data_IF_506872480715
#
_entry.id   IF_506872480715
#
_cell.length_a   1.000
_cell.length_b   1.000
_cell.length_c   1.000
_cell.angle_alpha   90.00
_cell.angle_beta   90.00
_cell.angle_gamma   90.00
#
_symmetry.space_group_name_H-M   'P 1'
#
loop_
_entity.id
_entity.type
_entity.pdbx_description
1 polymer ?
#
# COMPACT_ATOMS: atom_id res chain seq x y z
N UNK A 1 -20.05 29.91 -6.71
CA UNK A 1 -18.25 29.39 -6.82
C UNK A 1 -18.66 28.38 -7.66
N UNK A 2 -18.27 27.80 -8.40
CA UNK A 2 -18.59 26.65 -9.23
C UNK A 2 -16.69 25.91 -9.37
N UNK A 3 -15.71 26.93 -9.09
CA UNK A 3 -14.64 26.37 -8.17
C UNK A 3 -14.51 26.11 -7.31
N UNK A 4 -15.58 26.71 -6.65
CA UNK A 4 -15.64 26.10 -4.78
C UNK A 4 -16.29 24.94 -4.80
N UNK A 5 -17.40 24.71 -5.62
CA UNK A 5 -17.80 23.30 -5.76
C UNK A 5 -16.97 21.97 -6.19
N UNK A 6 -16.12 22.25 -7.23
CA UNK A 6 -15.59 21.66 -7.38
C UNK A 6 -13.86 21.20 -6.62
N UNK A 7 -13.65 21.93 -6.16
CA UNK A 7 -12.63 21.89 -5.38
C UNK A 7 -13.24 21.04 -3.54
N UNK A 8 -14.47 21.09 -3.25
CA UNK A 8 -15.33 20.16 -2.41
C UNK A 8 -15.14 18.92 -3.13
N UNK A 9 -15.01 18.68 -4.52
CA UNK A 9 -15.93 16.99 -4.87
C UNK A 9 -14.21 16.80 -5.12
N UNK A 10 -13.41 17.07 -5.17
CA UNK A 10 -11.60 16.98 -5.21
C UNK A 10 -11.32 16.54 -3.68
N UNK A 11 -11.88 17.21 -2.56
CA UNK A 11 -11.89 16.84 -0.94
C UNK A 11 -12.20 15.55 -1.19
N UNK A 12 -13.73 15.21 -1.70
CA UNK A 12 -14.48 14.47 -1.15
C UNK A 12 -14.18 13.15 -1.95
N UNK A 13 -13.46 13.34 -2.73
CA UNK A 13 -13.17 11.81 -4.00
C UNK A 13 -12.11 11.17 -3.00
N UNK A 14 -11.00 12.37 -2.32
CA UNK A 14 -9.82 11.85 -1.72
C UNK A 14 -10.76 11.30 -0.53
N UNK A 15 -11.35 11.57 0.16
CA UNK A 15 -11.79 11.88 1.62
C UNK A 15 -12.74 10.39 2.23
N UNK A 16 -13.72 10.35 1.40
CA UNK A 16 -15.01 9.66 1.37
C UNK A 16 -15.00 8.49 0.40
N UNK A 17 -14.18 8.35 -0.81
CA UNK A 17 -14.15 7.10 -1.81
C UNK A 17 -12.70 6.98 -1.60
N UNK A 18 -11.39 7.72 -1.35
CA UNK A 18 -9.95 6.96 -1.43
C UNK A 18 -10.18 5.85 -2.26
N UNK A 19 -9.15 4.74 -2.31
CA UNK A 19 -8.88 4.14 -2.67
C UNK A 19 -9.91 3.13 -3.43
N UNK A 20 -10.68 3.29 -2.62
CA UNK A 20 -12.16 1.94 -2.78
C UNK A 20 -12.72 2.52 -4.55
N UNK A 21 -12.09 3.64 -5.16
CA UNK A 21 -12.45 3.79 -6.11
C UNK A 21 -11.61 4.92 -7.15
N UNK A 22 -10.18 4.98 -7.22
CA UNK A 22 -8.98 5.85 -7.50
C UNK A 22 -9.35 6.88 -8.58
N UNK A 23 -10.11 6.59 -9.26
CA UNK A 23 -10.78 6.97 -10.62
C UNK A 23 -11.55 8.42 -10.23
N UNK A 24 -11.62 8.32 -8.66
CA UNK A 24 -12.86 9.55 -8.48
C UNK A 24 -12.12 11.19 -8.06
N UNK A 25 -10.74 10.91 -7.87
CA UNK A 25 -10.26 11.65 -7.85
C UNK A 25 -9.70 12.20 -9.53
N UNK A 26 -9.69 11.34 -10.55
CA UNK A 26 -9.10 12.02 -11.83
C UNK A 26 -10.40 12.46 -12.18
N UNK A 27 -11.73 12.16 -11.92
CA UNK A 27 -12.65 12.65 -12.62
C UNK A 27 -12.96 13.69 -11.59
N UNK A 28 -13.24 14.21 -10.69
CA UNK A 28 -13.19 15.42 -10.00
C UNK A 28 -12.05 16.31 -10.28
N UNK A 29 -10.49 16.27 -10.44
CA UNK A 29 -9.70 17.36 -11.03
C UNK A 29 -9.90 17.16 -12.46
N UNK A 30 -10.59 16.30 -13.34
CA UNK A 30 -10.91 16.59 -14.88
C UNK A 30 -12.17 17.87 -14.28
N UNK A 31 -13.51 17.60 -13.55
CA UNK A 31 -14.47 18.41 -13.37
C UNK A 31 -13.95 20.28 -13.07
N UNK A 32 -12.82 19.86 -12.08
CA UNK A 32 -12.38 21.33 -11.70
C UNK A 32 -11.37 21.83 -13.11
N UNK A 33 -10.93 21.26 -13.59
CA UNK A 33 -10.08 22.00 -15.08
C UNK A 33 -11.19 22.27 -15.99
N UNK A 34 -12.29 21.61 -16.36
CA UNK A 34 -13.65 21.79 -17.19
C UNK A 34 -13.71 23.42 -16.55
N UNK A 35 -14.31 23.70 -15.14
CA UNK A 35 -14.69 24.52 -14.53
C UNK A 35 -13.76 25.89 -15.18
N UNK A 36 -12.52 26.02 -14.54
CA UNK A 36 -11.25 26.46 -14.76
C UNK A 36 -11.47 26.96 -16.39
N UNK A 37 -11.54 26.35 -17.09
CA UNK A 37 -11.43 26.27 -18.95
C UNK A 37 -12.65 27.31 -19.52
N UNK A 38 -13.70 26.78 -18.83
CA UNK A 38 -15.18 26.92 -19.82
C UNK A 38 -16.00 27.91 -19.19
N UNK A 39 -15.94 28.00 -18.05
CA UNK A 39 -16.47 28.86 -16.81
C UNK A 39 -18.02 28.56 -16.81
N UNK A 40 -18.92 28.91 -16.41
CA UNK A 40 -20.28 28.81 -16.08
C UNK A 40 -20.90 29.58 -17.37
N UNK A 41 -22.06 29.46 -18.05
CA UNK A 41 -22.74 28.07 -17.71
C UNK A 41 -22.48 26.41 -17.89
N UNK A 42 -21.36 26.53 -19.12
CA UNK A 42 -21.21 25.15 -19.57
C UNK A 42 -20.25 24.42 -18.56
N UNK A 43 -19.52 24.94 -17.75
CA UNK A 43 -18.99 23.88 -16.23
C UNK A 43 -19.96 23.16 -15.88
N UNK A 44 -21.11 23.56 -16.21
CA UNK A 44 -22.62 22.75 -15.22
C UNK A 44 -22.44 21.24 -15.13
N UNK A 45 -22.58 20.85 -16.48
CA UNK A 45 -22.73 19.38 -16.94
C UNK A 45 -21.57 18.69 -16.66
N UNK A 46 -20.16 19.34 -16.67
CA UNK A 46 -19.04 18.90 -15.65
C UNK A 46 -19.05 18.18 -14.39
N UNK A 47 -19.32 19.88 -13.72
CA UNK A 47 -19.82 19.06 -12.18
C UNK A 47 -20.96 18.61 -12.11
N UNK A 48 -21.73 18.29 -12.66
CA UNK A 48 -23.39 17.41 -12.77
C UNK A 48 -22.70 15.89 -12.70
N UNK A 49 -22.17 15.61 -13.95
CA UNK A 49 -21.09 14.37 -14.24
C UNK A 49 -20.44 13.43 -13.16
N UNK A 50 -19.47 14.78 -12.59
CA UNK A 50 -18.89 14.41 -11.38
C UNK A 50 -19.40 14.08 -10.34
N UNK A 51 -20.68 14.97 -9.87
CA UNK A 51 -21.11 14.38 -9.06
C UNK A 51 -22.49 13.31 -8.67
N UNK A 52 -22.18 12.77 -10.13
CA UNK A 52 -23.18 11.69 -10.25
C UNK A 52 -22.27 10.66 -10.04
N UNK A 53 -21.07 9.99 -10.41
CA UNK A 53 -19.88 9.39 -10.93
C UNK A 53 -19.36 9.34 -9.19
N UNK A 54 -19.31 10.34 -8.50
CA UNK A 54 -18.75 10.17 -7.31
C UNK A 54 -20.23 9.93 -6.16
N UNK A 55 -21.37 10.05 -6.36
CA UNK A 55 -22.52 9.22 -5.76
C UNK A 55 -22.27 8.04 -5.23
N UNK A 56 -22.06 7.50 -6.95
CA UNK A 56 -22.68 5.86 -6.72
C UNK A 56 -21.08 4.96 -6.91
N UNK A 57 -19.93 6.12 -6.31
CA UNK A 57 -19.10 5.23 -6.19
C UNK A 57 -18.65 4.69 -5.28
N UNK A 58 -17.95 3.11 -4.68
CA UNK A 58 -17.93 2.88 -3.46
C UNK A 58 -16.80 4.14 -2.60
N UNK A 59 -17.39 3.73 -1.11
CA UNK A 59 -16.81 4.52 -0.04
C UNK A 59 -15.99 3.79 0.41
N UNK A 60 -14.94 4.28 1.19
CA UNK A 60 -13.76 3.97 2.20
C UNK A 60 -13.00 5.54 2.51
N UNK A 61 -13.04 5.84 3.55
CA UNK A 61 -12.26 6.97 4.72
C UNK A 61 -10.50 6.38 4.58
N UNK A 62 -9.97 5.15 4.44
CA UNK A 62 -9.15 4.41 5.14
C UNK A 62 -8.09 5.45 4.75
N UNK A 63 -7.98 6.01 3.62
CA UNK A 63 -6.64 6.76 3.05
C UNK A 63 -6.79 8.65 4.27
N UNK A 64 -7.96 9.13 4.75
CA UNK A 64 -7.91 10.05 5.97
C UNK A 64 -8.11 9.53 7.06
N UNK A 65 -8.32 8.34 7.39
CA UNK A 65 -8.16 7.75 8.67
C UNK A 65 -6.12 7.45 9.04
N UNK A 66 -5.50 7.18 7.69
CA UNK A 66 -3.98 7.07 7.50
C UNK A 66 -3.51 7.40 7.46
N UNK A 67 -3.92 9.12 7.27
CA UNK A 67 -3.26 10.35 6.96
C UNK A 67 -3.49 11.14 8.20
N UNK A 68 -4.31 11.03 9.08
CA UNK A 68 -4.89 11.44 10.84
C UNK A 68 -4.23 11.05 11.31
N UNK A 69 -3.67 9.88 11.50
CA UNK A 69 -2.79 8.36 12.31
C UNK A 69 -1.60 9.00 11.78
N UNK A 70 -1.20 9.08 10.77
CA UNK A 70 0.02 9.72 10.43
C UNK A 70 0.42 10.51 11.45
N UNK A 71 -0.19 11.88 11.08
CA UNK A 71 -0.38 13.15 11.47
C UNK A 71 -0.01 13.79 13.19
N UNK A 72 -0.93 12.79 13.61
CA UNK A 72 -0.57 12.41 15.11
C UNK A 72 0.91 12.31 15.27
N UNK A 73 1.04 11.06 15.08
CA UNK A 73 2.47 10.24 15.34
C UNK A 73 3.53 11.31 14.91
N UNK A 74 3.43 12.39 13.88
CA UNK A 74 4.32 13.27 13.35
C UNK A 74 4.48 14.19 14.34
N UNK A 75 3.14 14.46 14.70
CA UNK A 75 3.45 16.19 15.54
C UNK A 75 3.64 15.63 16.87
N UNK A 76 3.56 14.25 17.25
CA UNK A 76 4.54 13.90 19.00
C UNK A 76 5.90 13.56 18.84
N UNK A 77 6.38 13.58 17.57
CA UNK A 77 7.71 12.71 17.33
C UNK A 77 8.66 13.63 16.35
N UNK A 78 8.30 15.12 16.40
CA UNK A 78 9.19 15.61 16.10
C UNK A 78 10.79 15.55 15.75
N UNK A 79 11.44 15.35 16.68
CA UNK A 79 12.95 15.11 16.66
C UNK A 79 13.67 13.73 16.52
N UNK A 80 12.44 12.81 16.27
CA UNK A 80 13.04 11.76 15.86
C UNK A 80 14.19 11.38 14.20
N UNK A 81 15.16 10.87 14.61
CA UNK A 81 16.24 11.01 13.73
C UNK A 81 15.28 10.09 12.34
N UNK A 82 15.75 10.31 11.14
CA UNK A 82 15.72 9.09 9.91
C UNK A 82 16.41 8.10 10.33
N UNK A 83 16.13 6.88 10.14
CA UNK A 83 16.49 5.78 10.44
C UNK A 83 18.16 5.13 9.35
N UNK A 84 19.49 5.31 10.39
CA UNK A 84 20.69 5.00 9.72
C UNK A 84 20.06 4.09 7.70
N UNK A 85 19.44 3.44 8.09
CA UNK A 85 19.46 2.21 6.95
C UNK A 85 19.01 3.12 6.27
N UNK A 86 18.32 3.78 6.11
CA UNK A 86 18.01 4.89 4.74
C UNK A 86 18.36 5.90 4.74
N UNK A 87 19.69 6.42 5.55
CA UNK A 87 20.31 7.88 4.79
C UNK A 87 21.20 7.37 4.18
N UNK A 88 21.26 8.09 3.28
CA UNK A 88 22.10 8.30 2.36
C UNK A 88 23.79 8.47 2.62
N UNK A 89 24.81 7.53 2.59
CA UNK A 89 26.55 7.85 2.87
C UNK A 89 26.87 8.13 1.50
N UNK A 90 26.76 10.07 1.47
CA UNK A 90 27.82 9.94 0.28
C UNK A 90 29.25 10.65 0.60
N UNK A 91 29.81 10.60 1.56
CA UNK A 91 31.50 10.44 2.39
C UNK A 91 31.43 9.43 3.17
N UNK A 92 33.18 9.20 3.29
CA UNK A 92 33.28 7.85 3.68
C UNK A 92 33.10 8.10 5.28
N UNK A 93 32.96 9.84 5.92
CA UNK A 93 32.62 9.40 7.54
C UNK A 93 31.03 9.03 7.55
N UNK A 94 30.09 9.38 6.87
CA UNK A 94 28.68 9.08 6.81
C UNK A 94 28.67 7.78 6.67
N UNK A 95 29.77 6.81 5.83
CA UNK A 95 29.82 5.27 5.94
C UNK A 95 30.49 4.55 7.20
N UNK A 96 31.34 5.20 7.46
CA UNK A 96 31.75 5.08 9.12
C UNK A 96 30.70 4.97 10.10
N UNK A 97 30.16 6.17 9.92
CA UNK A 97 28.73 6.15 11.00
C UNK A 97 27.83 4.92 10.52
N UNK A 98 27.32 4.43 9.78
CA UNK A 98 26.58 3.13 9.65
C UNK A 98 25.43 3.67 9.05
N UNK A 99 26.09 4.95 7.96
CA UNK A 99 24.84 5.61 7.05
C UNK A 99 24.41 4.23 6.16
N UNK A 100 22.92 4.41 5.77
CA UNK A 100 22.94 3.06 4.67
C UNK A 100 23.27 1.76 4.76
N UNK A 101 23.84 1.42 6.39
CA UNK A 101 24.34 0.05 6.32
C UNK A 101 23.07 -0.66 6.66
N UNK A 102 22.54 -2.35 6.18
CA UNK A 102 22.00 -3.11 5.93
C UNK A 102 20.47 -2.70 4.80
N UNK A 103 21.03 -1.37 4.03
CA UNK A 103 19.57 -0.61 3.15
C UNK A 103 20.19 -2.09 1.97
N UNK A 104 18.68 -2.43 1.61
CA UNK A 104 18.19 -3.12 0.92
C UNK A 104 17.49 -2.94 -0.65
N UNK A 105 18.23 -2.39 -2.07
CA UNK A 105 17.38 -2.04 -3.09
C UNK A 105 16.29 -3.33 -3.36
N UNK A 106 14.87 -2.62 -2.86
CA UNK A 106 14.01 -3.69 -3.77
C UNK A 106 13.89 -4.18 -5.06
N UNK A 107 14.77 -3.15 -6.07
CA UNK A 107 14.77 -3.89 -7.48
C UNK A 107 15.95 -4.96 -7.70
N UNK A 108 17.06 -5.18 -6.32
CA UNK A 108 17.56 -6.35 -6.98
C UNK A 108 17.33 -7.54 -6.23
N UNK A 109 15.72 -7.86 -5.51
CA UNK A 109 15.37 -8.74 -5.15
C UNK A 109 14.51 -9.45 -6.35
N UNK A 110 14.03 -10.70 -6.37
CA UNK A 110 13.17 -11.13 -7.15
C UNK A 110 11.73 -10.89 -6.73
N UNK A 111 11.25 -10.58 -6.00
CA UNK A 111 9.93 -10.27 -5.55
C UNK A 111 9.69 -8.57 -5.61
N UNK A 112 10.48 -7.57 -5.83
CA UNK A 112 11.02 -6.53 -5.85
C UNK A 112 10.19 -5.80 -4.51
N UNK A 113 10.61 -6.66 -3.48
CA UNK A 113 10.07 -6.23 -1.85
C UNK A 113 11.52 -6.18 -1.04
N UNK A 114 12.14 -5.16 -0.16
CA UNK A 114 12.46 -5.48 0.59
C UNK A 114 12.14 -5.61 2.02
N UNK A 115 12.63 -6.18 2.72
CA UNK A 115 12.58 -6.74 4.96
C UNK A 115 13.05 -5.91 5.52
N UNK A 116 13.68 -4.58 5.20
CA UNK A 116 14.10 -3.34 5.96
C UNK A 116 13.10 -2.73 6.91
N UNK A 117 13.27 -2.37 8.07
CA UNK A 117 12.60 -1.09 8.84
C UNK A 117 13.11 0.01 8.52
N UNK A 118 11.91 0.97 7.85
CA UNK A 118 12.38 2.19 7.30
C UNK A 118 11.37 3.53 8.32
N UNK A 119 10.72 2.80 9.13
CA UNK A 119 10.54 3.75 10.41
C UNK A 119 11.40 3.90 11.68
N UNK A 120 11.40 4.90 12.48
CA UNK A 120 12.04 5.29 13.79
C UNK A 120 11.48 3.76 14.91
N UNK A 121 12.67 3.52 15.83
CA UNK A 121 12.13 2.62 16.61
C UNK A 121 11.03 2.61 17.36
N UNK A 122 10.85 3.69 17.60
CA UNK A 122 9.61 4.11 18.12
C UNK A 122 8.23 3.79 17.46
N UNK A 123 8.13 3.64 16.26
CA UNK A 123 7.46 3.88 15.41
C UNK A 123 7.24 2.26 14.40
N UNK A 124 8.50 1.28 15.09
CA UNK A 124 8.40 -0.04 14.66
C UNK A 124 7.40 -0.87 14.26
N UNK A 125 6.52 -1.38 13.44
CA UNK A 125 5.71 -1.94 13.21
C UNK A 125 4.31 -1.25 13.08
N UNK A 126 4.26 0.16 13.10
CA UNK A 126 3.29 1.02 13.00
C UNK A 126 2.73 0.70 11.74
N UNK A 127 1.30 0.81 11.44
CA UNK A 127 0.77 0.65 10.34
C UNK A 127 -0.22 1.80 10.10
N UNK A 128 -0.42 2.76 9.46
CA UNK A 128 -1.61 3.53 8.73
C UNK A 128 -1.97 3.72 8.17
N UNK A 129 -2.24 2.56 6.80
CA UNK A 129 -3.44 2.50 6.27
C UNK A 129 -3.91 1.29 6.43
N UNK A 130 -4.82 1.13 6.25
CA UNK A 130 -6.08 -0.17 6.85
C UNK A 130 -7.24 -0.45 6.33
N UNK A 131 -6.29 -1.06 4.84
CA UNK A 131 -7.67 -0.85 4.05
C UNK A 131 -9.18 -1.71 4.08
N UNK A 132 -9.96 -1.09 3.19
CA UNK A 132 -11.38 -1.67 3.83
C UNK A 132 -11.90 -2.93 3.07
N UNK A 133 -13.23 -2.95 2.39
CA UNK A 133 -13.41 -4.39 1.46
C UNK A 133 -14.13 -4.04 0.59
N UNK A 134 -14.39 -2.74 0.51
CA UNK A 134 -14.93 -1.78 -0.81
C UNK A 134 -14.32 -1.48 -2.13
N UNK A 135 -15.11 -1.92 -3.13
CA UNK A 135 -14.49 -1.44 -4.61
C UNK A 135 -12.79 -2.14 -4.45
N UNK A 136 -11.90 -1.66 -4.57
CA UNK A 136 -10.57 -1.54 -5.13
C UNK A 136 -10.15 -2.11 -4.00
N UNK A 137 -10.19 -1.25 -2.93
CA UNK A 137 -9.47 -1.69 -1.64
C UNK A 137 -9.66 -3.49 -1.24
N UNK A 138 -10.73 -4.03 -1.42
CA UNK A 138 -10.46 -5.43 -0.97
C UNK A 138 -9.03 -6.28 -1.42
N UNK A 139 -8.70 -5.98 -2.93
CA UNK A 139 -7.81 -6.10 -3.67
C UNK A 139 -6.30 -5.60 -3.45
N UNK A 140 -6.30 -4.50 -2.71
CA UNK A 140 -5.22 -3.61 -2.27
C UNK A 140 -5.04 -4.70 -0.96
N UNK A 141 -6.05 -4.83 -0.03
CA UNK A 141 -5.46 -5.83 1.22
C UNK A 141 -4.94 -6.77 1.02
N UNK A 142 -5.50 -7.73 0.19
CA UNK A 142 -5.01 -8.68 -0.14
C UNK A 142 -3.53 -8.91 -0.76
N UNK A 143 -3.31 -7.91 -1.35
CA UNK A 143 -1.68 -6.97 -2.06
C UNK A 143 -0.97 -7.08 -0.58
N UNK A 144 -1.47 -6.11 0.06
CA UNK A 144 -0.86 -5.74 1.23
C UNK A 144 -0.60 -6.54 2.47
N UNK A 145 -1.12 -7.29 2.64
CA UNK A 145 -1.24 -8.62 3.54
C UNK A 145 -0.37 -9.65 2.56
N UNK A 146 -0.16 -9.81 1.68
CA UNK A 146 0.71 -10.75 1.22
C UNK A 146 2.05 -10.39 1.05
N UNK A 147 2.57 -8.70 0.96
CA UNK A 147 3.34 -7.96 1.28
C UNK A 147 4.17 -8.41 2.27
N UNK A 148 3.19 -7.95 3.77
CA UNK A 148 3.18 -7.92 5.00
C UNK A 148 3.73 -9.69 5.79
N UNK A 149 3.35 -11.28 4.82
CA UNK A 149 3.91 -11.93 5.21
C UNK A 149 4.99 -12.03 4.41
N UNK A 150 5.42 -12.05 3.36
CA UNK A 150 6.49 -12.23 2.83
C UNK A 150 7.75 -11.36 3.40
N UNK A 151 7.41 -10.07 3.96
CA UNK A 151 8.34 -9.47 5.21
C UNK A 151 8.79 -9.83 6.20
N UNK A 152 7.87 -10.60 6.95
CA UNK A 152 7.25 -11.29 8.39
C UNK A 152 8.70 -12.09 7.65
N UNK A 153 8.22 -12.93 6.96
CA UNK A 153 9.40 -14.06 6.47
C UNK A 153 10.97 -13.81 6.16
N UNK A 154 11.08 -12.80 6.11
CA UNK A 154 12.73 -12.71 5.57
C UNK A 154 13.05 -11.03 6.42
N UNK A 155 12.51 -10.77 7.18
CA UNK A 155 12.80 -9.71 7.90
C UNK A 155 14.15 -10.46 9.00
N UNK A 156 15.47 -9.85 9.28
CA UNK A 156 16.41 -9.84 9.96
C UNK A 156 16.12 -10.56 10.99
N UNK A 157 16.99 -11.84 11.45
CA UNK A 157 16.14 -12.44 12.33
C UNK A 157 15.18 -12.92 12.67
N UNK A 158 14.45 -13.34 11.47
CA UNK A 158 13.23 -14.52 11.47
C UNK A 158 14.08 -16.13 11.13
N UNK A 159 13.34 -16.98 11.97
CA UNK A 159 14.29 -18.05 11.87
C UNK A 159 13.51 -18.89 10.93
N UNK A 160 14.29 -19.36 9.61
CA UNK A 160 13.45 -20.14 8.77
C UNK A 160 12.87 -21.21 9.31
N UNK A 161 11.57 -21.38 9.16
CA UNK A 161 10.82 -22.37 8.93
C UNK A 161 11.42 -23.66 8.28
N UNK A 162 11.61 -24.86 8.36
CA UNK A 162 11.83 -26.09 7.98
C UNK A 162 11.22 -26.25 6.41
N UNK A 163 11.28 -26.00 5.40
CA UNK A 163 10.29 -26.62 3.91
C UNK A 163 10.00 -27.70 4.78
N UNK A 164 8.43 -28.40 4.74
CA UNK A 164 8.53 -29.79 4.84
C UNK A 164 8.85 -30.53 4.23
N UNK A 165 9.33 -31.49 4.44
CA UNK A 165 9.94 -32.52 3.40
C UNK A 165 8.38 -33.36 2.98
N UNK A 166 8.38 -33.31 1.47
CA UNK A 166 7.27 -33.75 0.78
C UNK A 166 7.80 -35.43 0.77
N UNK A 167 7.26 -36.10 1.96
CA UNK A 167 7.72 -37.72 2.14
C UNK A 167 6.96 -38.20 0.72
N UNK A 168 7.75 -38.32 -0.29
CA UNK A 168 7.97 -39.51 -1.39
C UNK A 168 7.69 -41.20 -0.38
N UNK A 169 6.17 -41.25 -0.31
CA UNK A 169 5.85 -42.19 -0.07
C UNK A 169 6.19 -43.52 -1.53
N UNK A 170 7.36 -44.19 -1.17
CA UNK A 170 7.59 -45.44 -1.92
C UNK A 170 7.16 -46.39 -1.47
N UNK A 171 5.20 -47.05 -1.97
CA UNK A 171 5.02 -48.36 -1.66
C UNK A 171 4.89 -49.38 -2.48
N UNK A 172 6.35 -49.78 -2.69
CA UNK A 172 6.57 -51.12 -3.21
C UNK A 172 5.83 -52.25 -3.10
N UNK A 173 5.61 -53.04 -3.95
CA UNK A 173 6.07 -54.36 -4.20
C UNK A 173 4.45 -55.45 -3.89
N UNK A 174 3.38 -56.24 -4.60
CA UNK A 174 4.15 -57.47 -4.73
C UNK A 174 2.53 -58.03 -5.45
N UNK A 175 3.52 -58.44 -6.16
CA UNK A 175 2.24 -59.85 -7.66
C UNK A 175 2.81 -60.67 -6.20
N UNK A 176 1.44 -61.66 -6.00
CA UNK A 176 1.66 -63.00 -7.23
C UNK A 176 0.45 -63.68 -7.26
N UNK A 177 0.21 -63.77 -8.38
CA UNK A 177 0.09 -65.97 -9.04
C UNK A 177 -0.86 -66.55 -8.76
N UNK A 178 -1.54 -66.26 -10.30
CA UNK A 178 -1.32 -67.68 -11.19
C UNK A 178 -3.14 -68.32 -10.44
N UNK A 179 -3.80 -68.66 -12.11
CA UNK A 179 -4.42 -70.33 -12.09
C UNK A 179 -5.99 -69.63 -12.29
N UNK A 180 -6.43 -69.89 -13.61
CA UNK A 180 -6.93 -71.01 -13.83
C UNK A 180 -8.67 -71.07 -13.73
N UNK A 181 -9.55 -71.45 -14.61
CA UNK A 181 -10.21 -71.96 -15.51
C UNK A 181 -10.70 -71.27 -16.34
#
# INVERSE_FOLDING_TARGET
DPLYVARRLIRFASEDIGLADSRALEIAVAAYQACHFLGMPECNVHLTHAVIYLSLAPRSNAVYKAYEAAKQDALHMLDEPVPLVIRNAPTRLMGELGYGEGYVYAHDTEEKIAAMECLPESLRGRRYYLPGEAGSEARAKQKLEAVLRWRAAHAPGAKAQPQGEEESGHGGGAEPGAKAQ
#
